data_IF_653205237930
#
_entry.id   IF_653205237930
#
_cell.length_a   1.000
_cell.length_b   1.000
_cell.length_c   1.000
_cell.angle_alpha   90.00
_cell.angle_beta   90.00
_cell.angle_gamma   90.00
#
_symmetry.space_group_name_H-M   'P 1'
#
loop_
_entity.id
_entity.type
_entity.pdbx_description
1 polymer ?
#
# COMPACT_ATOMS: atom_id res chain seq x y z
N UNK A 1 27.97 24.13 -12.91
CA UNK A 1 27.54 22.79 -13.21
C UNK A 1 26.82 23.15 -14.82
N UNK A 2 26.79 22.43 -15.86
CA UNK A 2 26.69 23.21 -16.97
C UNK A 2 25.17 22.94 -17.24
N UNK A 3 23.97 23.84 -17.44
CA UNK A 3 22.24 23.59 -17.44
C UNK A 3 22.32 22.05 -18.48
N UNK A 4 22.84 21.72 -19.32
CA UNK A 4 22.43 20.16 -19.91
C UNK A 4 22.52 19.84 -18.72
N UNK A 5 23.42 19.55 -18.06
CA UNK A 5 23.61 17.97 -17.15
C UNK A 5 22.49 18.19 -16.33
N UNK A 6 22.13 19.51 -15.67
CA UNK A 6 21.10 18.91 -14.82
C UNK A 6 19.78 18.25 -15.26
N UNK A 7 19.13 18.68 -16.41
CA UNK A 7 18.36 18.59 -17.32
C UNK A 7 18.43 16.32 -17.84
N UNK A 8 19.50 16.53 -18.06
CA UNK A 8 20.02 14.67 -18.36
C UNK A 8 20.24 14.02 -16.73
N UNK A 9 20.67 14.77 -16.00
CA UNK A 9 20.62 13.93 -14.89
C UNK A 9 18.90 13.88 -13.94
N UNK A 10 17.90 14.75 -14.50
CA UNK A 10 16.87 14.83 -13.78
C UNK A 10 16.12 13.64 -14.53
N UNK A 11 15.94 13.48 -15.94
CA UNK A 11 15.73 12.51 -16.62
C UNK A 11 16.37 11.12 -16.53
N UNK A 12 17.85 11.06 -16.35
CA UNK A 12 18.44 9.69 -15.82
C UNK A 12 17.57 9.35 -14.54
N UNK A 13 17.38 10.00 -13.29
CA UNK A 13 17.17 9.78 -11.81
C UNK A 13 15.44 9.44 -12.18
N UNK A 14 14.91 10.03 -13.27
CA UNK A 14 13.47 9.60 -13.20
C UNK A 14 13.36 7.99 -14.49
N UNK A 15 14.45 7.99 -14.77
CA UNK A 15 14.36 6.89 -15.77
C UNK A 15 15.07 5.52 -14.88
N UNK A 16 16.05 5.86 -14.28
CA UNK A 16 16.07 4.83 -13.17
C UNK A 16 15.43 4.72 -11.97
N UNK A 17 14.68 5.30 -11.21
CA UNK A 17 13.74 5.16 -10.82
C UNK A 17 12.39 4.15 -10.99
N UNK A 18 11.91 4.69 -12.52
CA UNK A 18 10.80 3.81 -13.24
C UNK A 18 11.35 2.43 -13.65
N UNK A 19 13.09 2.33 -13.98
CA UNK A 19 13.18 1.14 -14.37
C UNK A 19 13.50 0.24 -13.29
N UNK A 20 13.80 0.62 -12.06
CA UNK A 20 14.11 -0.39 -10.81
C UNK A 20 12.49 -0.56 -10.49
N UNK A 21 11.22 0.64 -10.63
CA UNK A 21 10.24 0.67 -9.54
C UNK A 21 9.55 -0.73 -10.73
N UNK A 22 9.60 -0.82 -11.70
CA UNK A 22 9.30 -1.64 -13.13
C UNK A 22 9.93 -2.76 -12.75
N UNK A 23 10.57 -3.45 -12.25
CA UNK A 23 11.38 -5.09 -12.17
C UNK A 23 12.28 -5.39 -12.97
N UNK A 24 12.87 -4.43 -14.01
CA UNK A 24 13.54 -5.11 -15.07
C UNK A 24 14.40 -5.24 -14.41
N UNK A 25 15.37 -5.38 -13.12
CA UNK A 25 16.08 -5.60 -12.86
C UNK A 25 16.18 -6.78 -11.94
N UNK A 26 15.47 -7.78 -12.09
CA UNK A 26 15.62 -9.08 -11.11
C UNK A 26 16.63 -10.52 -12.12
N UNK A 27 17.33 -10.30 -11.15
CA UNK A 27 18.20 -11.43 -11.37
C UNK A 27 17.59 -12.94 -11.26
N UNK A 28 16.48 -12.79 -10.65
CA UNK A 28 16.57 -14.44 -10.43
C UNK A 28 15.57 -14.47 -11.69
N UNK A 29 16.33 -16.00 -12.42
CA UNK A 29 16.54 -16.94 -13.05
C UNK A 29 14.72 -17.94 -12.98
N UNK A 30 13.76 -17.92 -12.85
CA UNK A 30 12.82 -18.33 -12.65
C UNK A 30 12.26 -20.35 -13.58
N UNK A 31 12.60 -21.14 -12.16
CA UNK A 31 12.87 -22.21 -13.28
C UNK A 31 11.62 -23.59 -13.93
N UNK A 32 11.93 -23.74 -14.71
CA UNK A 32 10.72 -24.05 -15.72
C UNK A 32 10.21 -25.48 -15.86
N UNK A 33 10.79 -26.25 -14.49
CA UNK A 33 10.57 -27.31 -13.97
C UNK A 33 10.16 -27.29 -12.54
N UNK A 34 9.10 -28.25 -11.74
CA UNK A 34 8.71 -28.44 -10.75
C UNK A 34 9.52 -29.39 -9.99
N UNK A 35 10.85 -28.79 -9.33
CA UNK A 35 10.97 -30.01 -8.80
C UNK A 35 10.55 -30.48 -7.25
N UNK A 36 10.76 -31.68 -6.64
CA UNK A 36 9.26 -31.96 -5.89
C UNK A 36 10.31 -31.85 -4.30
N UNK A 37 11.63 -31.31 -4.34
CA UNK A 37 12.24 -30.80 -3.32
C UNK A 37 11.94 -29.19 -3.08
N UNK A 38 11.06 -28.91 -4.08
CA UNK A 38 10.56 -27.68 -3.55
C UNK A 38 9.17 -27.41 -3.21
N UNK A 39 8.11 -28.34 -3.29
CA UNK A 39 7.15 -28.53 -2.88
C UNK A 39 6.90 -28.82 -1.73
N UNK A 40 5.82 -27.87 -0.83
CA UNK A 40 5.80 -28.39 0.51
C UNK A 40 5.04 -29.39 0.68
N UNK A 41 5.40 -29.97 1.91
CA UNK A 41 4.09 -31.26 2.19
C UNK A 41 3.86 -30.91 3.28
N UNK A 42 2.24 -30.80 3.27
CA UNK A 42 1.56 -30.23 4.46
C UNK A 42 1.29 -31.07 5.74
N UNK A 43 0.82 -32.44 5.26
CA UNK A 43 0.33 -33.28 6.11
C UNK A 43 1.69 -34.81 6.06
N UNK A 44 1.86 -35.26 7.18
CA UNK A 44 2.74 -36.21 7.05
C UNK A 44 1.83 -37.62 5.88
N UNK A 45 2.80 -38.08 4.81
CA UNK A 45 2.48 -38.95 3.78
C UNK A 45 1.29 -38.46 2.43
N UNK A 46 1.39 -37.12 3.18
CA UNK A 46 -0.23 -36.44 2.32
C UNK A 46 0.59 -35.56 0.91
N UNK A 47 -0.50 -35.28 0.23
CA UNK A 47 -0.24 -34.15 -1.17
C UNK A 47 0.75 -33.50 -1.01
N UNK A 48 1.36 -32.90 -1.81
CA UNK A 48 2.22 -31.49 -1.91
C UNK A 48 1.92 -30.41 -2.63
N UNK A 49 2.29 -29.23 -2.31
CA UNK A 49 1.68 -28.12 -2.76
C UNK A 49 3.04 -26.95 -2.74
N UNK A 50 2.88 -25.97 -4.00
CA UNK A 50 3.71 -25.44 -4.49
C UNK A 50 3.54 -24.41 -3.83
N UNK A 51 4.68 -23.47 -3.01
CA UNK A 51 4.75 -22.75 -2.09
C UNK A 51 4.23 -21.47 -2.25
N UNK A 52 3.89 -20.93 -3.65
CA UNK A 52 3.73 -19.58 -3.96
C UNK A 52 2.39 -19.31 -4.76
N UNK A 53 1.68 -18.80 -4.99
CA UNK A 53 0.43 -18.00 -5.95
C UNK A 53 0.82 -17.80 -7.24
N UNK A 54 0.24 -18.20 -8.36
CA UNK A 54 0.75 -17.49 -9.76
C UNK A 54 -0.36 -16.97 -10.72
N UNK A 55 -0.22 -16.11 -11.49
CA UNK A 55 -0.95 -15.36 -12.35
C UNK A 55 -1.54 -16.13 -12.74
N UNK A 56 -0.99 -16.92 -13.59
CA UNK A 56 -1.30 -18.05 -14.86
C UNK A 56 -0.66 -19.56 -14.30
N UNK A 57 -1.40 -20.40 -14.88
CA UNK A 57 -0.91 -22.20 -14.69
C UNK A 57 0.66 -22.46 -15.17
N UNK A 58 1.29 -21.35 -14.60
CA UNK A 58 2.95 -21.12 -15.30
C UNK A 58 3.52 -20.91 -13.53
N UNK A 59 4.92 -21.48 -13.47
CA UNK A 59 5.69 -21.06 -12.86
C UNK A 59 6.42 -19.84 -12.44
N UNK A 60 6.71 -19.06 -14.11
CA UNK A 60 7.19 -17.83 -14.28
C UNK A 60 6.49 -16.46 -14.04
N UNK A 61 5.02 -16.95 -13.18
CA UNK A 61 4.14 -15.96 -13.14
C UNK A 61 3.99 -15.76 -11.99
N UNK A 62 4.81 -16.33 -10.74
CA UNK A 62 5.03 -16.18 -9.49
C UNK A 62 4.71 -15.13 -8.99
N UNK A 63 3.99 -15.05 -8.05
CA UNK A 63 3.79 -13.63 -6.89
C UNK A 63 3.98 -14.20 -5.73
N UNK A 64 2.95 -14.20 -4.58
CA UNK A 64 3.34 -13.89 -3.31
C UNK A 64 3.68 -15.81 -3.09
N UNK A 65 3.23 -15.56 -1.54
CA UNK A 65 4.04 -16.79 -1.13
C UNK A 65 2.84 -17.50 -0.15
N UNK A 66 2.44 -18.69 -0.27
CA UNK A 66 1.45 -19.07 0.58
C UNK A 66 2.15 -18.78 2.06
N UNK A 67 1.45 -18.37 3.03
CA UNK A 67 2.17 -17.79 4.60
C UNK A 67 1.52 -19.25 5.91
N UNK A 68 0.27 -19.92 5.53
CA UNK A 68 -0.15 -20.51 6.68
C UNK A 68 -0.39 -21.49 5.85
N UNK A 69 -0.57 -22.64 6.66
CA UNK A 69 -1.16 -24.12 6.86
C UNK A 69 -1.82 -24.59 7.50
N UNK A 70 -3.94 -24.46 7.33
CA UNK A 70 -4.37 -24.90 8.43
C UNK A 70 -5.30 -26.53 8.24
N UNK A 71 -4.96 -27.18 9.54
CA UNK A 71 -5.23 -28.66 9.23
C UNK A 71 -6.57 -28.80 9.89
N UNK A 72 -7.11 -29.46 9.02
CA UNK A 72 -8.64 -30.10 9.30
C UNK A 72 -9.70 -29.36 8.40
N UNK A 73 -11.26 -29.76 8.36
CA UNK A 73 -12.40 -29.75 7.36
C UNK A 73 -11.99 -28.19 6.89
N UNK A 74 -12.42 -27.93 5.58
CA UNK A 74 -12.26 -26.48 5.16
C UNK A 74 -13.67 -25.87 5.27
N UNK A 75 -14.64 -26.35 5.36
CA UNK A 75 -15.88 -26.05 6.26
C UNK A 75 -16.20 -26.06 7.32
N UNK A 76 -14.85 -26.42 7.82
CA UNK A 76 -14.77 -25.67 9.46
C UNK A 76 -13.75 -24.78 9.86
N UNK A 77 -13.04 -24.45 9.10
CA UNK A 77 -11.81 -23.21 8.69
C UNK A 77 -12.69 -22.08 8.42
N UNK A 78 -13.23 -22.52 7.08
CA UNK A 78 -13.89 -21.72 6.93
C UNK A 78 -15.14 -20.38 7.52
N UNK A 79 -15.95 -21.47 8.77
CA UNK A 79 -16.51 -21.31 9.60
C UNK A 79 -16.03 -20.38 10.89
N UNK A 80 -15.10 -21.01 11.17
CA UNK A 80 -14.31 -19.99 12.44
C UNK A 80 -13.35 -18.70 11.89
N UNK A 81 -13.12 -18.67 10.62
CA UNK A 81 -12.93 -17.37 9.63
C UNK A 81 -14.19 -16.47 10.04
N UNK A 82 -15.53 -16.65 9.50
CA UNK A 82 -16.37 -16.18 8.93
C UNK A 82 -17.67 -15.70 9.89
N UNK A 83 -17.91 -16.98 10.78
CA UNK A 83 -18.68 -16.75 12.15
C UNK A 83 -18.28 -16.65 13.34
N UNK A 84 -17.13 -15.51 13.35
CA UNK A 84 -16.89 -15.28 15.02
C UNK A 84 -17.93 -14.36 15.91
N UNK A 85 -18.97 -13.91 14.72
CA UNK A 85 -19.73 -13.07 15.24
C UNK A 85 -20.90 -14.44 16.62
N UNK A 86 -20.84 -15.22 16.05
CA UNK A 86 -22.31 -16.25 16.92
C UNK A 86 -21.33 -17.05 17.89
N UNK A 87 -20.46 -16.91 18.90
CA UNK A 87 -20.06 -17.85 19.40
C UNK A 87 -19.74 -17.37 20.70
N UNK A 88 -20.33 -15.63 21.09
CA UNK A 88 -19.65 -14.86 21.99
C UNK A 88 -21.64 -14.42 22.75
N UNK A 89 -22.05 -15.55 22.73
CA UNK A 89 -23.94 -15.59 23.30
C UNK A 89 -23.52 -16.97 24.80
N UNK A 90 -23.21 -17.14 25.53
CA UNK A 90 -23.65 -17.09 26.90
C UNK A 90 -24.04 -16.29 27.45
N UNK A 91 -25.77 -16.63 27.74
CA UNK A 91 -26.64 -15.49 28.68
C UNK A 91 -26.01 -15.37 29.67
N UNK A 92 -25.44 -14.67 30.14
CA UNK A 92 -24.57 -14.67 31.52
C UNK A 92 -25.82 -14.38 32.69
N UNK A 93 -26.02 -15.11 33.35
CA UNK A 93 -27.06 -14.93 34.69
C UNK A 93 -26.64 -14.34 35.21
N UNK A 94 -27.96 -13.01 35.78
CA UNK A 94 -28.18 -11.72 35.73
C UNK A 94 -27.71 -11.19 37.23
N UNK A 95 -27.44 -11.79 37.86
CA UNK A 95 -26.78 -12.10 39.36
C UNK A 95 -25.09 -11.74 39.42
N UNK A 96 -24.63 -12.10 38.23
CA UNK A 96 -23.08 -11.69 38.42
C UNK A 96 -22.54 -10.49 37.90
N UNK A 97 -22.43 -9.83 38.41
CA UNK A 97 -21.70 -8.19 38.22
C UNK A 97 -20.52 -8.50 38.64
N UNK A 98 -19.66 -8.97 37.65
CA UNK A 98 -18.13 -8.86 37.18
C UNK A 98 -18.09 -7.36 36.81
N UNK A 99 -16.92 -6.52 37.31
CA UNK A 99 -16.48 -5.36 36.72
C UNK A 99 -14.76 -5.75 35.86
N UNK A 100 -15.47 -6.54 34.54
CA UNK A 100 -14.61 -6.89 33.50
C UNK A 100 -14.79 -4.93 32.79
N UNK A 101 -13.42 -4.87 32.93
CA UNK A 101 -12.79 -3.56 31.86
C UNK A 101 -12.38 -4.37 30.58
N UNK A 102 -13.54 -4.57 30.04
CA UNK A 102 -13.68 -5.38 28.33
C UNK A 102 -12.23 -4.60 27.54
N UNK A 103 -11.35 -4.47 27.31
CA UNK A 103 -10.18 -4.22 26.52
C UNK A 103 -9.76 -5.32 25.43
N UNK A 104 -10.98 -6.01 25.21
CA UNK A 104 -10.78 -6.65 24.03
C UNK A 104 -11.03 -6.07 22.42
N UNK A 105 -9.70 -6.86 22.28
CA UNK A 105 -9.79 -5.92 20.68
C UNK A 105 -10.46 -6.39 19.78
N UNK A 106 -11.55 -5.94 19.23
CA UNK A 106 -12.91 -6.18 18.13
C UNK A 106 -12.72 -7.16 17.01
N UNK A 107 -12.68 -8.45 17.19
CA UNK A 107 -12.58 -9.46 16.37
C UNK A 107 -12.63 -8.80 15.11
N UNK A 108 -11.46 -9.48 14.36
CA UNK A 108 -11.45 -9.45 12.69
C UNK A 108 -12.61 -9.89 11.95
N UNK A 109 -13.48 -8.81 11.81
CA UNK A 109 -14.97 -9.24 10.88
C UNK A 109 -14.68 -9.72 9.38
N UNK A 110 -14.28 -10.83 9.26
CA UNK A 110 -14.43 -11.05 7.77
C UNK A 110 -15.33 -11.44 7.12
N UNK A 111 -15.21 -11.00 5.39
CA UNK A 111 -16.47 -10.84 4.48
C UNK A 111 -15.93 -11.33 3.43
N UNK A 112 -16.98 -12.10 2.53
CA UNK A 112 -16.86 -12.53 1.37
C UNK A 112 -16.13 -11.69 0.06
N UNK A 113 -15.06 -12.28 0.14
CA UNK A 113 -14.35 -11.33 -1.18
C UNK A 113 -14.16 -11.40 -3.01
N UNK A 114 -14.37 -10.75 -3.31
CA UNK A 114 -14.18 -10.99 -5.37
C UNK A 114 -12.91 -10.57 -5.54
N UNK A 115 -11.85 -11.37 -5.65
CA UNK A 115 -10.06 -10.69 -6.15
C UNK A 115 -9.60 -11.41 -7.44
N UNK A 116 -9.18 -10.97 -8.06
CA UNK A 116 -8.15 -11.79 -9.71
C UNK A 116 -8.06 -13.36 -8.96
N UNK A 117 -8.13 -14.08 -9.58
CA UNK A 117 -7.95 -15.52 -9.73
C UNK A 117 -6.31 -15.70 -9.38
N UNK A 118 -5.68 -16.21 -8.75
CA UNK A 118 -4.40 -17.21 -8.54
C UNK A 118 -4.33 -18.23 -8.56
N UNK A 119 -3.38 -18.94 -9.04
CA UNK A 119 -3.31 -20.36 -9.49
C UNK A 119 -1.64 -20.98 -8.45
N UNK A 120 -2.04 -22.04 -7.62
CA UNK A 120 -1.15 -22.58 -6.88
C UNK A 120 -1.18 -24.59 -7.55
N UNK A 121 -0.12 -24.83 -7.52
CA UNK A 121 -0.27 -26.39 -8.20
C UNK A 121 0.12 -27.08 -6.85
N UNK A 122 -1.10 -28.54 -7.03
CA UNK A 122 -0.56 -29.57 -5.75
C UNK A 122 -0.63 -30.92 -6.40
N UNK A 123 0.01 -31.69 -5.94
CA UNK A 123 0.32 -33.16 -6.04
C UNK A 123 0.22 -33.96 -5.42
N UNK A 124 -1.55 -34.69 -5.45
CA UNK A 124 -2.07 -35.34 -4.86
C UNK A 124 -1.49 -36.96 -5.12
N UNK A 125 -1.12 -37.25 -5.91
CA UNK A 125 -0.31 -38.66 -6.92
C UNK A 125 -0.28 -39.84 -5.74
N UNK A 126 0.20 -39.54 -4.58
CA UNK A 126 0.44 -39.98 -3.56
C UNK A 126 -1.15 -40.68 -2.79
N UNK A 127 -1.91 -39.30 -2.66
CA UNK A 127 -3.66 -40.34 -2.18
C UNK A 127 -4.55 -39.92 -3.65
N UNK A 128 -3.81 -41.00 -4.45
CA UNK A 128 -4.85 -41.79 -5.75
C UNK A 128 -5.20 -40.76 -6.87
N UNK A 129 -4.91 -39.30 -6.72
CA UNK A 129 -5.20 -38.79 -7.61
C UNK A 129 -4.16 -38.21 -8.42
N UNK A 130 -3.72 -36.54 -8.94
CA UNK A 130 -3.21 -36.45 -10.16
C UNK A 130 -2.59 -34.72 -10.04
N UNK A 131 -1.40 -34.10 -10.18
CA UNK A 131 -0.70 -33.28 -10.24
C UNK A 131 -1.50 -32.28 -10.78
N UNK A 132 -1.81 -31.08 -10.83
CA UNK A 132 -2.69 -30.16 -11.05
C UNK A 132 -2.71 -28.65 -10.18
N UNK A 133 -2.74 -27.77 -11.27
CA UNK A 133 -3.05 -26.32 -10.94
C UNK A 133 -4.42 -25.96 -10.63
N UNK A 134 -4.13 -25.62 -8.95
CA UNK A 134 -6.12 -25.35 -8.88
C UNK A 134 -6.17 -23.85 -8.32
N UNK A 135 -7.42 -23.52 -8.23
CA UNK A 135 -7.54 -21.83 -8.22
C UNK A 135 -8.07 -21.94 -6.67
N UNK A 136 -8.17 -20.33 -6.15
CA UNK A 136 -8.82 -20.30 -4.59
C UNK A 136 -10.33 -20.96 -4.58
N UNK A 137 -10.38 -21.81 -3.57
CA UNK A 137 -11.47 -21.94 -3.01
C UNK A 137 -12.63 -21.45 -2.64
N UNK A 138 -12.04 -20.59 -1.70
CA UNK A 138 -12.87 -19.53 -1.18
C UNK A 138 -11.51 -17.87 -1.08
N UNK A 139 -12.25 -16.64 -1.21
CA UNK A 139 -11.53 -14.97 -0.61
C UNK A 139 -12.70 -15.00 0.24
N UNK A 140 -11.84 -14.18 1.85
CA UNK A 140 -12.32 -13.47 2.43
C UNK A 140 -11.34 -11.93 2.19
N UNK A 141 -11.83 -11.36 3.42
CA UNK A 141 -11.50 -9.49 3.41
C UNK A 141 -11.98 -8.94 4.85
N UNK A 142 -11.09 -8.65 5.33
CA UNK A 142 -11.64 -7.78 6.24
C UNK A 142 -10.87 -6.07 6.16
N UNK A 143 -11.68 -4.93 6.39
CA UNK A 143 -11.16 -3.90 6.32
C UNK A 143 -12.32 -3.04 5.20
N UNK A 144 -11.81 -2.35 4.25
CA UNK A 144 -11.91 -1.53 2.63
C UNK A 144 -11.22 -1.81 1.57
N UNK A 145 -12.42 -1.95 0.71
CA UNK A 145 -11.99 -1.72 -1.03
C UNK A 145 -11.07 -0.55 -1.29
N UNK A 146 -11.37 0.38 -0.82
CA UNK A 146 -10.17 2.00 -1.91
C UNK A 146 -9.57 2.85 -0.37
N UNK A 147 -9.46 1.85 0.61
CA UNK A 147 -8.56 2.02 1.47
C UNK A 147 -7.60 1.33 1.40
N UNK A 148 -7.12 0.35 2.55
CA UNK A 148 -6.77 -0.97 3.24
C UNK A 148 -7.56 -1.89 3.68
N UNK A 149 -7.19 -3.44 3.06
CA UNK A 149 -7.76 -4.03 4.07
C UNK A 149 -6.82 -5.60 4.08
N UNK A 150 -6.62 -6.57 5.33
CA UNK A 150 -6.44 -7.77 5.21
C UNK A 150 -7.39 -8.66 4.05
N UNK A 151 -6.49 -9.79 3.43
CA UNK A 151 -7.24 -10.44 2.48
C UNK A 151 -6.47 -11.80 2.23
N UNK A 152 -7.93 -12.78 2.46
CA UNK A 152 -7.45 -13.96 2.82
C UNK A 152 -7.66 -14.92 1.63
N UNK A 153 -6.87 -15.47 0.68
CA UNK A 153 -6.96 -16.51 -0.20
C UNK A 153 -6.85 -18.48 0.50
N UNK A 154 -7.72 -19.13 -0.17
CA UNK A 154 -7.73 -20.23 0.90
C UNK A 154 -7.55 -21.06 -0.58
N UNK A 155 -7.08 -22.00 -0.12
CA UNK A 155 -6.57 -23.27 -1.13
C UNK A 155 -6.52 -24.79 -0.54
N UNK A 156 -7.81 -25.54 -0.96
CA UNK A 156 -8.21 -27.28 -0.58
C UNK A 156 -8.17 -27.85 -1.51
N UNK A 157 -8.23 -29.08 -1.32
CA UNK A 157 -7.86 -30.59 -2.13
C UNK A 157 -9.00 -31.57 -1.14
N UNK A 158 -9.99 -32.09 -2.46
CA UNK A 158 -10.50 -33.33 -2.47
C UNK A 158 -10.07 -34.50 -2.01
N UNK A 159 -8.59 -34.90 -1.36
CA UNK A 159 -7.59 -35.61 -1.07
C UNK A 159 -7.31 -35.92 0.04
N UNK A 160 -7.00 -34.27 0.69
CA UNK A 160 -6.56 -34.42 2.31
C UNK A 160 -7.13 -33.06 3.26
N UNK A 161 -7.23 -33.56 4.03
CA UNK A 161 -7.52 -32.14 5.58
C UNK A 161 -6.72 -31.13 5.40
N UNK A 162 -6.53 -30.72 4.52
CA UNK A 162 -5.38 -29.22 5.23
C UNK A 162 -6.24 -28.17 4.37
N UNK A 163 -6.15 -26.73 4.60
CA UNK A 163 -6.35 -25.58 3.80
C UNK A 163 -4.96 -24.77 3.98
N UNK A 164 -4.70 -24.58 2.88
CA UNK A 164 -3.33 -23.87 2.56
C UNK A 164 -3.73 -22.24 2.07
N UNK A 165 -3.06 -21.19 3.48
CA UNK A 165 -3.45 -19.67 3.46
C UNK A 165 -2.72 -19.12 2.70
N UNK A 166 -2.85 -17.77 1.99
CA UNK A 166 -2.50 -16.76 1.71
C UNK A 166 -2.69 -15.85 2.35
N UNK A 167 -2.36 -15.29 3.52
CA UNK A 167 -3.24 -13.77 3.94
C UNK A 167 -1.93 -12.36 3.85
N UNK A 168 -2.77 -11.68 3.56
CA UNK A 168 -1.75 -10.41 3.32
C UNK A 168 -2.77 -8.96 3.60
N UNK A 169 -1.91 -7.88 3.76
CA UNK A 169 -2.58 -6.40 3.80
C UNK A 169 -2.09 -5.65 2.31
N UNK A 170 -3.20 -5.26 1.63
CA UNK A 170 -3.19 -5.08 0.78
C UNK A 170 -4.27 -3.56 0.67
N UNK A 171 -3.70 -2.37 -0.23
CA UNK A 171 -4.55 -1.11 -0.56
C UNK A 171 -4.60 -1.04 -1.69
N UNK A 172 -5.71 -0.14 -2.24
CA UNK A 172 -5.99 0.49 -3.13
C UNK A 172 -4.91 1.68 -3.78
N UNK A 173 -4.01 1.22 -4.52
CA UNK A 173 -3.27 2.36 -5.11
C UNK A 173 -4.03 3.13 -6.22
N UNK A 174 -4.51 4.63 -6.15
CA UNK A 174 -4.90 5.46 -6.69
C UNK A 174 -4.01 5.82 -8.23
N UNK A 175 -2.62 5.94 -7.47
CA UNK A 175 -1.46 5.95 -8.40
C UNK A 175 -1.28 5.10 -9.60
N UNK A 176 -1.55 3.84 -9.39
CA UNK A 176 -1.03 2.54 -9.86
C UNK A 176 -2.53 1.76 -10.87
N UNK A 177 -3.59 2.16 -10.14
CA UNK A 177 -4.89 1.61 -9.99
C UNK A 177 -5.21 0.11 -10.27
N UNK A 178 -4.56 -0.26 -8.55
CA UNK A 178 -4.75 -1.79 -8.31
C UNK A 178 -4.38 -1.64 -7.29
N UNK A 179 -4.77 -3.12 -5.91
CA UNK A 179 -4.41 -2.92 -4.66
C UNK A 179 -3.00 -3.51 -5.10
N UNK A 180 -1.82 -2.76 -4.37
CA UNK A 180 -1.22 -3.07 -3.81
C UNK A 180 -1.01 -3.64 -2.34
N UNK A 181 0.09 -5.22 -2.66
CA UNK A 181 0.57 -5.36 -1.16
C UNK A 181 1.21 -4.68 -0.27
N UNK A 182 1.40 -4.54 0.56
CA UNK A 182 2.48 -3.76 1.71
C UNK A 182 2.79 -4.92 2.80
N UNK A 183 1.89 -5.57 3.15
CA UNK A 183 2.82 -6.72 3.96
C UNK A 183 1.79 -8.38 4.16
N UNK A 184 3.19 -9.16 4.43
CA UNK A 184 2.36 -10.28 4.63
C UNK A 184 2.95 -10.91 6.08
N UNK A 185 3.42 -10.47 6.33
CA UNK A 185 3.99 -10.89 7.80
C UNK A 185 3.40 -11.01 8.77
N UNK A 186 3.11 -9.40 8.93
CA UNK A 186 1.91 -8.77 10.30
C UNK A 186 0.78 -8.97 9.72
N UNK A 187 0.87 -9.19 8.96
CA UNK A 187 -0.93 -10.20 8.21
C UNK A 187 -0.76 -11.63 8.67
N UNK A 188 -0.03 -12.41 8.70
CA UNK A 188 0.20 -13.48 9.46
C UNK A 188 -0.09 -13.65 10.65
N UNK A 189 0.84 -12.70 11.77
CA UNK A 189 0.67 -12.80 12.87
C UNK A 189 -0.79 -12.25 13.65
N UNK A 190 -1.45 -11.89 12.98
CA UNK A 190 -2.57 -11.16 13.27
C UNK A 190 -3.65 -12.71 13.09
N UNK A 191 -3.55 -13.28 12.23
CA UNK A 191 -4.81 -14.50 11.52
C UNK A 191 -3.97 -15.73 12.54
N UNK A 192 -2.64 -15.68 13.20
CA UNK A 192 -2.39 -16.80 14.16
C UNK A 192 -2.86 -16.24 15.60
N UNK A 193 -3.32 -15.18 15.83
CA UNK A 193 -4.06 -14.53 16.65
C UNK A 193 -5.17 -15.10 16.69
N UNK A 194 -5.69 -14.93 15.56
CA UNK A 194 -7.53 -15.72 15.46
C UNK A 194 -7.31 -17.05 16.01
N UNK A 195 -6.33 -17.96 15.68
CA UNK A 195 -6.09 -19.62 16.12
C UNK A 195 -5.94 -19.67 17.77
N UNK A 196 -5.55 -18.39 17.63
CA UNK A 196 -4.44 -18.40 19.77
C UNK A 196 -6.01 -18.87 20.55
N UNK A 197 -6.96 -18.18 20.63
CA UNK A 197 -7.62 -18.29 21.46
C UNK A 197 -8.89 -19.16 21.52
N UNK A 198 -8.81 -19.82 20.62
CA UNK A 198 -9.97 -20.93 20.24
C UNK A 198 -10.11 -21.94 20.84
N UNK A 199 -11.03 -22.66 21.54
CA UNK A 199 -10.69 -23.93 22.79
C UNK A 199 -10.81 -25.61 21.75
N UNK A 200 -10.29 -25.16 19.97
CA UNK A 200 -10.16 -26.70 19.80
C UNK A 200 -9.01 -26.49 18.22
N UNK A 201 -8.05 -25.86 18.81
CA UNK A 201 -6.78 -25.63 17.97
C UNK A 201 -5.97 -26.28 19.19
N UNK A 202 -5.72 -27.69 18.38
CA UNK A 202 -5.04 -28.12 19.17
C UNK A 202 -3.51 -28.06 19.82
N UNK A 203 -3.14 -27.30 18.71
CA UNK A 203 -1.40 -27.20 18.54
C UNK A 203 -1.22 -25.62 17.48
N UNK A 204 -0.23 -25.05 18.15
CA UNK A 204 0.57 -23.90 16.99
C UNK A 204 1.59 -23.57 17.20
N UNK A 205 2.37 -23.60 16.04
CA UNK A 205 4.13 -23.84 15.47
C UNK A 205 4.69 -22.88 14.15
N UNK A 206 5.98 -22.92 14.13
CA UNK A 206 6.70 -22.44 12.86
C UNK A 206 7.50 -23.29 12.19
N UNK A 207 7.48 -23.34 10.87
CA UNK A 207 8.63 -24.28 9.93
C UNK A 207 9.26 -23.15 9.19
N UNK A 208 10.44 -23.95 9.17
CA UNK A 208 11.75 -23.16 7.58
C UNK A 208 11.33 -23.93 6.13
N UNK A 209 10.94 -23.47 5.52
CA UNK A 209 10.93 -24.00 4.26
C UNK A 209 11.85 -23.54 3.54
N UNK A 210 12.65 -22.65 3.65
CA UNK A 210 13.24 -22.09 2.40
C UNK A 210 12.77 -20.82 1.53
N UNK A 211 11.80 -21.05 1.42
CA UNK A 211 10.28 -19.97 0.42
C UNK A 211 11.19 -18.33 0.39
N UNK A 212 12.38 -18.63 -0.67
CA UNK A 212 12.68 -16.98 -1.22
C UNK A 212 12.05 -16.72 -2.21
N UNK A 213 11.69 -15.11 -1.76
CA UNK A 213 11.10 -14.49 -3.06
C UNK A 213 9.62 -14.75 -2.45
N UNK A 214 8.24 -13.74 -3.08
CA UNK A 214 7.30 -13.29 -2.93
C UNK A 214 7.00 -13.11 -1.75
N UNK A 215 7.94 -12.21 -0.93
CA UNK A 215 7.46 -11.53 0.56
C UNK A 215 7.66 -11.97 1.38
N UNK A 216 8.17 -13.45 1.36
CA UNK A 216 8.10 -14.46 2.22
C UNK A 216 9.75 -14.43 2.55
N UNK A 217 9.99 -14.40 4.30
CA UNK A 217 11.29 -14.68 4.92
C UNK A 217 11.62 -15.68 4.87
N UNK A 218 11.32 -17.15 4.60
CA UNK A 218 11.25 -18.47 4.32
C UNK A 218 10.87 -19.48 5.54
N UNK A 219 10.02 -18.78 6.22
CA UNK A 219 8.83 -19.25 7.14
C UNK A 219 7.64 -19.41 6.86
N UNK A 220 7.71 -20.29 6.90
CA UNK A 220 5.52 -21.25 7.14
C UNK A 220 5.14 -21.66 8.06
N UNK A 221 3.69 -20.90 8.80
CA UNK A 221 3.06 -21.42 10.19
C UNK A 221 2.51 -22.45 9.77
N UNK A 222 2.94 -24.20 11.08
CA UNK A 222 2.61 -25.31 10.47
C UNK A 222 2.04 -25.41 12.35
N UNK A 223 0.80 -25.85 12.65
CA UNK A 223 -0.08 -25.29 13.98
C UNK A 223 0.53 -26.10 14.59
N UNK A 224 1.75 -26.14 15.90
CA UNK A 224 1.69 -27.12 17.03
C UNK A 224 1.91 -26.18 18.62
N UNK A 225 0.74 -26.63 19.57
CA UNK A 225 0.99 -25.57 20.74
C UNK A 225 1.73 -26.39 22.47
N UNK A 226 2.07 -24.92 22.58
CA UNK A 226 1.61 -24.58 24.25
C UNK A 226 1.91 -23.62 25.01
N UNK A 227 1.03 -22.88 25.62
CA UNK A 227 0.99 -21.86 25.90
C UNK A 227 2.59 -21.25 27.46
N UNK A 228 2.86 -20.28 27.01
CA UNK A 228 3.14 -19.11 28.26
C UNK A 228 4.20 -17.96 27.47
N UNK A 229 4.48 -16.66 27.94
CA UNK A 229 3.53 -15.97 28.71
C UNK A 229 4.15 -14.21 28.94
N UNK A 230 3.50 -13.65 29.10
CA UNK A 230 3.31 -11.66 28.73
C UNK A 230 4.35 -11.40 29.57
N UNK A 231 5.50 -10.29 28.81
CA UNK A 231 6.02 -9.50 29.78
C UNK A 231 5.67 -7.82 29.32
N UNK A 232 4.91 -7.50 30.36
CA UNK A 232 5.01 -5.82 30.27
C UNK A 232 6.32 -5.19 30.01
N UNK A 233 6.26 -4.12 29.57
CA UNK A 233 7.06 -2.71 29.55
C UNK A 233 6.20 -1.80 29.23
N UNK A 234 5.50 -0.53 30.15
CA UNK A 234 5.03 0.53 29.52
C UNK A 234 6.51 1.74 29.37
N UNK A 235 6.16 2.53 28.38
CA UNK A 235 6.87 3.94 28.15
C UNK A 235 6.29 5.07 27.95
N UNK A 236 5.38 5.73 28.84
CA UNK A 236 4.57 6.81 28.51
C UNK A 236 5.84 8.08 29.44
N UNK A 237 6.43 9.01 28.80
CA UNK A 237 7.50 10.31 29.03
C UNK A 237 7.60 11.04 28.13
N UNK A 238 7.06 12.34 27.67
CA UNK A 238 7.98 13.22 27.45
C UNK A 238 9.09 13.29 26.77
N UNK A 239 8.17 14.10 25.56
CA UNK A 239 9.31 15.24 24.82
C UNK A 239 8.41 16.62 24.97
N UNK A 240 8.83 17.47 25.91
CA UNK A 240 8.96 18.79 25.93
C UNK A 240 10.09 19.33 25.97
N UNK A 241 11.13 19.40 25.26
CA UNK A 241 11.86 20.50 25.32
C UNK A 241 13.58 20.19 25.46
N UNK A 242 14.16 20.11 24.05
CA UNK A 242 15.60 20.65 24.31
C UNK A 242 15.59 21.44 23.25
N UNK A 243 15.33 22.51 22.93
CA UNK A 243 15.92 23.47 22.52
C UNK A 243 16.75 24.58 23.01
N UNK A 244 18.53 24.76 22.82
CA UNK A 244 19.36 25.11 23.63
C UNK A 244 18.51 26.29 23.86
N UNK A 245 19.27 27.01 25.46
CA UNK A 245 19.10 28.39 25.40
C UNK A 245 19.84 28.99 24.90
N UNK A 246 20.74 28.63 23.88
CA UNK A 246 21.51 29.45 23.01
C UNK A 246 20.83 29.72 21.65
N UNK A 247 20.23 28.62 21.22
CA UNK A 247 19.43 28.69 19.89
C UNK A 247 18.01 29.43 19.94
N UNK A 248 17.40 29.40 21.46
CA UNK A 248 16.91 30.56 21.49
C UNK A 248 17.36 32.15 21.48
N UNK A 249 18.23 32.88 21.49
CA UNK A 249 18.69 33.68 20.83
C UNK A 249 18.82 34.27 19.65
N UNK A 250 18.91 33.43 18.53
CA UNK A 250 19.23 33.86 16.94
C UNK A 250 17.75 33.67 17.05
N UNK A 251 16.95 32.80 17.03
CA UNK A 251 15.22 33.27 16.71
C UNK A 251 14.52 34.69 16.95
N UNK A 252 15.23 35.70 17.86
CA UNK A 252 14.19 36.72 17.86
C UNK A 252 15.07 37.43 16.94
N UNK A 253 16.08 37.53 16.31
CA UNK A 253 17.22 38.48 15.13
C UNK A 253 16.14 37.54 14.08
N UNK A 254 15.37 36.54 13.65
CA UNK A 254 14.87 36.26 12.50
C UNK A 254 13.41 36.65 11.75
N UNK A 255 13.03 36.81 13.04
CA UNK A 255 11.36 37.17 13.08
C UNK A 255 10.97 37.94 11.40
N UNK A 256 11.24 39.14 11.23
CA UNK A 256 11.10 40.01 10.02
C UNK A 256 11.09 39.37 8.95
N UNK A 257 12.45 38.84 8.69
CA UNK A 257 13.18 38.08 7.74
C UNK A 257 12.50 36.98 7.01
N UNK A 258 12.19 36.25 7.69
CA UNK A 258 11.28 35.10 8.46
C UNK A 258 9.63 35.36 7.72
N UNK A 259 9.04 36.02 8.42
CA UNK A 259 7.65 36.42 7.75
C UNK A 259 7.82 37.61 6.58
N UNK A 260 8.43 37.78 5.95
CA UNK A 260 8.35 38.51 4.75
C UNK A 260 9.04 36.97 3.70
N UNK A 261 9.66 36.45 3.80
CA UNK A 261 9.97 35.15 2.87
C UNK A 261 8.44 34.17 2.99
N UNK A 262 8.08 33.95 4.40
CA UNK A 262 6.74 32.86 4.44
C UNK A 262 5.40 34.03 3.65
N UNK A 263 5.37 35.13 3.71
CA UNK A 263 4.62 35.82 2.45
C UNK A 263 4.72 35.85 1.35
N UNK A 264 5.95 36.07 1.20
CA UNK A 264 6.63 36.21 -0.33
C UNK A 264 6.26 34.36 -1.10
N UNK A 265 6.43 33.07 -0.13
CA UNK A 265 6.34 32.12 -0.53
C UNK A 265 4.59 31.65 -0.30
N UNK A 266 4.03 32.57 0.19
CA UNK A 266 2.54 31.95 0.06
C UNK A 266 1.49 31.23 -0.80
N UNK A 267 1.94 31.68 -1.98
CA UNK A 267 1.57 30.60 -3.05
C UNK A 267 2.54 29.15 -2.79
N UNK A 268 3.22 28.97 -2.47
CA UNK A 268 4.43 27.72 -2.43
C UNK A 268 3.41 27.03 -1.08
N UNK A 269 3.23 27.36 -0.09
CA UNK A 269 2.33 26.89 0.76
C UNK A 269 0.77 26.43 0.41
N UNK A 270 0.19 27.54 -0.47
CA UNK A 270 -1.04 27.12 -0.63
C UNK A 270 -0.66 25.99 -1.57
N UNK A 271 0.07 25.91 -2.64
CA UNK A 271 0.52 24.52 -3.47
C UNK A 271 0.59 23.09 -2.77
N UNK A 272 1.51 23.68 -2.04
CA UNK A 272 1.63 22.36 -0.92
C UNK A 272 0.43 21.54 -0.30
N UNK A 273 -0.29 22.66 0.22
CA UNK A 273 -1.99 21.94 0.64
C UNK A 273 -2.64 21.81 0.22
N UNK A 274 -2.36 22.29 -1.16
CA UNK A 274 -3.54 21.83 -2.18
C UNK A 274 -3.38 20.57 -2.69
N UNK A 275 -2.13 20.19 -3.04
CA UNK A 275 -1.57 18.98 -3.60
C UNK A 275 -1.85 17.90 -2.19
N UNK A 276 -1.25 18.22 -0.73
CA UNK A 276 -1.20 17.23 -0.27
C UNK A 276 -3.44 17.02 -0.11
N UNK A 277 -3.78 17.82 -0.03
CA UNK A 277 -5.51 17.89 0.18
C UNK A 277 -5.92 17.55 -1.02
N UNK A 278 -5.27 17.10 -2.08
CA UNK A 278 -6.09 16.27 -3.05
C UNK A 278 -5.76 15.36 -3.16
N UNK A 279 -4.71 14.66 -2.66
CA UNK A 279 -4.76 13.00 -2.36
C UNK A 279 -5.57 12.72 -0.92
N UNK A 280 -5.37 13.40 -0.05
CA UNK A 280 -6.22 13.01 0.82
C UNK A 280 -7.64 13.42 1.13
N UNK A 281 -7.95 14.49 0.47
CA UNK A 281 -9.59 14.55 -0.16
C UNK A 281 -10.01 13.33 -1.07
N UNK A 282 -8.90 12.96 -1.81
CA UNK A 282 -9.77 11.76 -3.12
C UNK A 282 -9.81 10.64 -2.42
N UNK A 283 -8.90 10.21 -1.35
CA UNK A 283 -8.66 8.68 -0.54
C UNK A 283 -9.91 8.89 0.69
N UNK A 284 -10.39 10.63 0.87
CA UNK A 284 -11.49 10.37 2.06
C UNK A 284 -12.53 10.21 1.53
N UNK A 285 -12.94 11.03 0.04
CA UNK A 285 -14.08 11.09 -0.44
C UNK A 285 -14.41 9.68 -1.35
N UNK A 286 -13.18 8.61 -1.30
CA UNK A 286 -13.56 7.17 -2.12
C UNK A 286 -14.28 6.40 -1.08
N UNK A 287 -13.28 6.20 0.38
CA UNK A 287 -13.85 5.64 1.23
C UNK A 287 -15.04 6.05 2.07
N UNK A 288 -15.38 7.30 1.99
CA UNK A 288 -17.16 7.93 2.66
C UNK A 288 -17.73 7.30 1.10
N UNK A 289 -17.53 7.81 -0.11
CA UNK A 289 -18.39 6.97 -1.12
C UNK A 289 -18.77 4.99 -1.06
N UNK A 290 -17.72 4.66 -0.33
CA UNK A 290 -17.92 3.05 -0.56
C UNK A 290 -18.92 2.85 0.94
N UNK A 291 -18.48 3.47 2.02
CA UNK A 291 -19.34 3.17 3.46
C UNK A 291 -20.57 3.83 3.15
N UNK A 292 -21.27 5.14 2.33
CA UNK A 292 -22.70 5.99 1.83
C UNK A 292 -23.24 5.16 0.71
N UNK A 293 -23.14 4.01 -0.31
CA UNK A 293 -23.16 3.50 -1.14
C UNK A 293 -22.95 2.12 -1.75
N UNK A 294 -22.95 1.35 -0.22
CA UNK A 294 -22.69 -0.10 -0.04
C UNK A 294 -24.18 -0.82 -0.85
N UNK A 295 -23.10 -1.59 -1.83
CA UNK A 295 -23.95 -2.33 -2.68
C UNK A 295 -24.63 -1.64 -3.72
N UNK A 296 -25.08 -0.75 -4.08
CA UNK A 296 -25.39 0.17 -5.11
C UNK A 296 -24.56 0.65 -6.46
N UNK A 297 -23.07 1.06 -5.83
CA UNK A 297 -22.21 1.22 -7.02
C UNK A 297 -21.09 0.42 -6.32
N UNK A 298 -20.85 -0.28 -7.84
CA UNK A 298 -19.21 -0.94 -7.63
C UNK A 298 -18.54 -0.08 -7.48
N UNK A 299 -17.44 -0.33 -6.20
CA UNK A 299 -15.89 0.81 -5.95
C UNK A 299 -15.48 1.21 -7.23
N UNK A 300 -15.40 0.33 -8.38
CA UNK A 300 -14.34 0.52 -9.19
C UNK A 300 -14.85 1.72 -10.20
N UNK A 301 -16.48 1.72 -10.21
CA UNK A 301 -17.33 3.50 -10.96
C UNK A 301 -16.72 4.66 -9.92
N UNK A 302 -16.65 4.34 -8.49
CA UNK A 302 -16.16 5.59 -7.92
C UNK A 302 -14.67 6.10 -8.29
N UNK A 303 -13.21 4.75 -8.63
CA UNK A 303 -12.04 5.33 -9.20
C UNK A 303 -12.45 6.28 -10.49
N UNK A 304 -13.26 5.26 -11.53
CA UNK A 304 -13.57 6.26 -12.97
C UNK A 304 -13.78 7.83 -12.43
N UNK A 305 -14.59 8.39 -11.18
CA UNK A 305 -14.73 9.59 -11.26
C UNK A 305 -13.34 9.79 -10.60
N UNK A 306 -12.65 9.62 -9.33
CA UNK A 306 -12.19 10.07 -8.50
C UNK A 306 -10.26 9.99 -9.48
N UNK A 307 -10.49 9.17 -9.66
CA UNK A 307 -9.03 8.97 -10.44
C UNK A 307 -8.33 10.55 -11.54
N UNK A 308 -9.54 10.58 -12.38
CA UNK A 308 -9.30 12.17 -13.03
C UNK A 308 -8.57 13.14 -12.31
N UNK A 309 -9.38 13.27 -10.98
CA UNK A 309 -8.92 14.63 -10.35
C UNK A 309 -7.54 14.44 -9.57
N UNK A 310 -6.89 13.12 -9.06
CA UNK A 310 -5.59 13.03 -8.96
C UNK A 310 -4.68 13.33 -10.08
N UNK A 311 -4.71 12.21 -11.19
CA UNK A 311 -4.08 12.08 -12.84
C UNK A 311 -3.89 13.94 -13.63
N UNK A 312 -5.36 14.78 -13.74
CA UNK A 312 -4.92 15.84 -14.31
C UNK A 312 -4.44 16.85 -13.08
N UNK A 313 -5.84 17.26 -11.31
CA UNK A 313 -6.05 17.93 -11.06
C UNK A 313 -4.53 18.12 -9.82
N UNK A 314 -3.68 16.96 -9.83
CA UNK A 314 -2.17 17.56 -9.11
C UNK A 314 -1.41 18.42 -10.07
N UNK A 315 -1.44 17.69 -11.70
CA UNK A 315 -0.56 19.01 -12.71
C UNK A 315 -1.38 19.90 -12.43
N UNK A 316 -2.57 19.84 -12.53
CA UNK A 316 -3.39 21.60 -12.90
C UNK A 316 -3.45 22.64 -11.89
N UNK A 317 -3.19 22.02 -10.77
CA UNK A 317 -2.69 22.32 -9.31
C UNK A 317 -1.47 23.64 -9.59
N UNK A 318 -0.72 22.61 -9.92
CA UNK A 318 0.92 22.82 -10.05
C UNK A 318 0.60 24.11 -11.38
N UNK A 319 0.56 23.95 -12.29
CA UNK A 319 0.16 24.84 -13.57
C UNK A 319 -0.14 26.31 -12.68
N UNK A 320 -1.34 26.43 -12.18
CA UNK A 320 -2.05 27.33 -11.66
C UNK A 320 -1.63 28.06 -10.80
N UNK A 321 -0.71 27.59 -10.18
CA UNK A 321 -0.25 28.16 -8.45
C UNK A 321 1.12 28.79 -8.70
N UNK A 322 2.22 28.06 -9.75
CA UNK A 322 3.37 28.18 -10.14
C UNK A 322 3.32 29.25 -11.37
N UNK A 323 2.66 29.12 -12.07
CA UNK A 323 2.73 30.10 -13.72
C UNK A 323 2.17 31.11 -13.60
N UNK A 324 3.53 32.51 -14.47
CA UNK A 324 3.05 33.47 -14.45
C UNK A 324 1.92 33.91 -15.17
N UNK A 325 0.93 35.04 -14.75
CA UNK A 325 0.21 35.48 -15.75
C UNK A 325 0.12 35.77 -16.80
N UNK A 326 1.39 36.39 -17.41
CA UNK A 326 1.40 36.48 -18.70
C UNK A 326 1.61 35.34 -20.13
N UNK A 327 1.72 34.50 -18.99
CA UNK A 327 1.75 33.28 -19.87
C UNK A 327 0.86 32.04 -19.66
N UNK A 328 -0.84 32.81 -18.82
CA UNK A 328 -1.98 32.00 -18.83
C UNK A 328 -2.65 32.21 -20.40
N UNK A 329 -2.82 30.66 -20.01
CA UNK A 329 -3.59 30.28 -21.48
C UNK A 329 -5.32 29.87 -21.09
N UNK A 330 -5.35 28.93 -20.74
CA UNK A 330 -6.71 28.10 -20.87
C UNK A 330 -6.84 28.08 -19.21
N UNK A 331 -6.41 28.40 -18.44
CA UNK A 331 -6.87 28.59 -16.63
C UNK A 331 -6.96 30.09 -16.14
N UNK A 332 -7.26 31.17 -17.39
CA UNK A 332 -7.03 32.61 -16.47
C UNK A 332 -8.41 32.98 -15.61
N UNK A 333 -9.02 32.35 -15.59
CA UNK A 333 -9.82 32.44 -14.08
C UNK A 333 -9.54 32.01 -12.76
N UNK A 334 -8.84 30.78 -12.52
CA UNK A 334 -8.13 30.15 -11.63
C UNK A 334 -6.58 30.83 -11.68
N UNK A 335 -6.00 30.88 -12.05
CA UNK A 335 -4.67 32.16 -12.49
C UNK A 335 -4.97 33.32 -12.01
N UNK A 336 -6.52 34.15 -11.95
CA UNK A 336 -6.52 35.10 -11.35
C UNK A 336 -6.86 34.76 -10.17
N UNK A 337 -7.32 34.15 -9.75
CA UNK A 337 -7.54 33.92 -7.93
C UNK A 337 -6.33 33.36 -7.32
N UNK A 338 -5.05 32.57 -7.95
CA UNK A 338 -3.73 32.37 -7.22
C UNK A 338 -3.08 33.75 -7.56
N UNK A 339 -3.41 34.71 -8.45
CA UNK A 339 -2.79 36.08 -8.21
C UNK A 339 -2.86 36.95 -7.26
N UNK A 340 -4.39 36.61 -6.66
CA UNK A 340 -4.53 37.39 -5.01
C UNK A 340 -3.15 36.78 -3.94
N UNK A 341 -2.47 35.55 -4.09
CA UNK A 341 -1.61 34.98 -3.02
C UNK A 341 -0.57 35.37 -3.09
N UNK A 342 -0.10 36.27 -3.80
CA UNK A 342 1.03 36.96 -4.15
C UNK A 342 1.96 36.94 -5.32
N UNK A 343 2.91 36.99 -5.51
CA UNK A 343 4.19 36.84 -6.33
C UNK A 343 3.91 35.71 -7.27
N UNK A 344 4.25 35.41 -8.65
CA UNK A 344 4.94 33.89 -9.10
C UNK A 344 5.93 33.51 -7.54
N UNK A 345 5.80 32.16 -7.87
CA UNK A 345 7.06 31.45 -7.39
C UNK A 345 8.20 31.85 -8.19
N UNK A 346 9.54 31.94 -7.72
CA UNK A 346 10.86 31.09 -7.76
C UNK A 346 10.83 29.91 -8.60
N UNK A 347 12.18 29.17 -9.60
CA UNK A 347 11.53 28.10 -9.94
C UNK A 347 12.20 26.97 -8.77
N UNK A 348 12.94 27.30 -7.84
CA UNK A 348 13.29 26.19 -7.00
C UNK A 348 12.33 26.28 -5.72
N UNK A 349 12.18 27.06 -5.08
CA UNK A 349 10.98 27.12 -4.33
C UNK A 349 9.60 26.52 -5.16
N UNK A 350 9.25 26.22 -6.15
CA UNK A 350 8.07 26.28 -6.75
C UNK A 350 8.76 24.13 -7.01
N UNK A 351 9.42 23.92 -7.35
CA UNK A 351 9.99 22.27 -6.87
C UNK A 351 9.87 22.23 -5.62
N UNK A 352 10.27 22.48 -5.02
CA UNK A 352 10.41 22.07 -3.41
C UNK A 352 8.94 22.44 -2.70
N UNK A 353 7.91 23.23 -2.85
CA UNK A 353 6.76 23.20 -2.27
C UNK A 353 5.96 22.04 -3.24
N UNK A 354 5.99 21.92 -4.65
CA UNK A 354 5.47 20.53 -5.27
C UNK A 354 5.88 19.34 -4.44
N UNK A 355 7.02 18.93 -4.16
CA UNK A 355 7.95 17.71 -3.72
C UNK A 355 7.45 17.57 -2.59
N UNK A 356 7.10 18.69 -1.38
CA UNK A 356 7.05 18.75 -0.40
C UNK A 356 5.46 18.95 0.02
N UNK A 357 4.50 19.35 -1.14
CA UNK A 357 3.08 19.18 -0.68
C UNK A 357 3.00 17.66 -1.15
N UNK A 358 3.29 16.96 -2.12
CA UNK A 358 3.08 15.68 -2.74
C UNK A 358 3.47 14.83 -1.77
N UNK A 359 4.47 14.70 -1.43
CA UNK A 359 5.00 13.79 -0.05
C UNK A 359 4.21 14.06 1.27
N UNK A 360 4.14 15.09 1.66
CA UNK A 360 3.08 15.03 2.93
C UNK A 360 1.75 14.47 2.20
N UNK A 361 0.96 14.87 1.05
CA UNK A 361 0.01 13.68 0.94
C UNK A 361 -0.06 12.41 0.47
N UNK A 362 1.36 11.72 0.43
CA UNK A 362 1.32 10.22 0.27
C UNK A 362 2.00 10.06 1.72
N UNK A 363 2.35 10.58 2.60
CA UNK A 363 2.28 9.99 4.01
C UNK A 363 1.39 10.05 4.97
N UNK A 364 0.44 11.40 4.54
CA UNK A 364 -1.14 11.19 5.32
C UNK A 364 -1.93 10.35 4.57
N UNK A 365 -2.00 10.21 3.48
CA UNK A 365 -2.36 8.83 2.85
C UNK A 365 -2.09 7.55 3.75
N UNK A 366 -0.93 7.30 3.32
CA UNK A 366 -0.37 5.94 3.87
C UNK A 366 -0.77 6.09 5.34
N UNK A 367 -1.04 7.28 5.99
CA UNK A 367 -1.13 7.21 7.69
C UNK A 367 -2.70 7.00 7.78
N UNK A 368 -3.20 7.59 7.10
CA UNK A 368 -4.73 7.47 7.35
C UNK A 368 -5.67 6.14 6.60
N UNK A 369 -4.69 5.44 6.41
CA UNK A 369 -4.86 3.90 5.99
C UNK A 369 -4.16 2.99 6.42
N UNK A 370 -3.76 3.38 7.71
CA UNK A 370 -3.11 2.47 8.77
C UNK A 370 -1.73 1.76 7.89
N UNK A 371 -1.11 2.06 7.11
CA UNK A 371 -0.25 1.46 5.68
C UNK A 371 1.66 2.16 6.82
N UNK A 372 1.85 0.99 7.36
CA UNK A 372 2.95 0.98 8.39
C UNK A 372 4.40 0.61 7.22
N UNK A 373 4.55 -0.12 6.56
CA UNK A 373 5.62 -0.73 5.69
C UNK A 373 5.02 -0.51 4.13
N UNK A 374 6.09 0.01 3.57
CA UNK A 374 5.91 0.54 1.91
C UNK A 374 7.11 -0.66 1.25
N UNK A 375 6.80 -0.83 -0.12
CA UNK A 375 7.52 -1.31 -0.98
C UNK A 375 8.82 -0.60 -1.43
N UNK A 376 9.69 -0.49 -1.79
CA UNK A 376 11.00 -0.37 -1.90
C UNK A 376 10.35 0.44 -3.39
N UNK A 377 9.96 -0.68 -4.64
CA UNK A 377 9.39 -0.49 -5.75
C UNK A 377 8.43 0.73 -5.59
N UNK A 378 7.30 0.52 -4.96
CA UNK A 378 6.47 1.68 -4.41
C UNK A 378 7.11 2.56 -3.86
N UNK A 379 8.00 2.96 -3.05
CA UNK A 379 8.92 4.31 -2.43
C UNK A 379 9.76 4.78 -4.09
N UNK A 380 9.84 3.91 -4.61
CA UNK A 380 10.46 4.50 -6.00
C UNK A 380 9.73 5.49 -6.85
N UNK A 381 8.66 4.97 -7.25
CA UNK A 381 7.71 5.01 -7.74
C UNK A 381 6.50 6.34 -7.36
N UNK A 382 6.51 6.71 -6.34
CA UNK A 382 6.52 7.83 -5.92
C UNK A 382 7.25 8.53 -5.69
N UNK A 383 8.65 8.33 -5.74
CA UNK A 383 9.97 9.35 -6.10
C UNK A 383 9.76 9.96 -7.18
N UNK A 384 9.38 9.29 -8.18
CA UNK A 384 9.51 9.11 -9.78
C UNK A 384 8.35 10.58 -9.71
N UNK A 385 7.41 10.41 -9.37
CA UNK A 385 5.78 10.99 -9.25
C UNK A 385 6.38 12.42 -8.55
N UNK A 386 6.79 12.58 -7.30
CA UNK A 386 7.70 13.83 -6.58
C UNK A 386 8.30 14.77 -7.52
N UNK A 387 9.39 14.18 -8.22
CA UNK A 387 10.87 14.23 -9.07
C UNK A 387 9.73 14.96 -9.94
N UNK A 388 9.04 14.09 -10.92
CA UNK A 388 8.01 14.36 -12.08
C UNK A 388 6.90 15.68 -11.98
N UNK A 389 6.14 15.90 -10.80
CA UNK A 389 5.63 17.12 -10.29
C UNK A 389 6.54 18.20 -9.76
N UNK A 390 7.37 18.13 -9.20
CA UNK A 390 8.18 19.23 -9.13
C UNK A 390 8.68 20.19 -10.28
N UNK A 391 9.05 18.75 -11.36
CA UNK A 391 9.41 19.39 -12.91
C UNK A 391 8.41 19.79 -13.61
N UNK A 392 7.65 19.90 -13.07
CA UNK A 392 6.31 20.42 -13.76
C UNK A 392 6.00 21.85 -13.41
N UNK A 393 6.44 21.96 -11.55
CA UNK A 393 6.51 23.08 -10.78
C UNK A 393 7.76 23.67 -11.32
N UNK A 394 8.85 23.66 -11.30
CA UNK A 394 9.84 24.34 -11.96
C UNK A 394 9.91 24.88 -13.61
N UNK A 395 9.55 23.70 -13.86
CA UNK A 395 9.17 24.33 -15.70
C UNK A 395 8.27 25.32 -15.69
N UNK A 396 6.68 25.63 -15.52
CA UNK A 396 6.04 26.47 -15.24
C UNK A 396 6.42 27.45 -14.72
N UNK A 397 6.91 27.99 -13.81
CA UNK A 397 7.43 28.99 -12.83
C UNK A 397 8.48 30.01 -13.86
N UNK A 398 8.88 29.32 -14.83
CA UNK A 398 10.12 29.11 -15.84
C UNK A 398 9.09 29.89 -17.38
N UNK A 399 10.13 31.11 -17.22
CA UNK A 399 9.76 31.73 -19.07
C UNK A 399 10.41 31.04 -20.42
N UNK A 400 11.72 30.96 -19.84
CA UNK A 400 12.76 30.53 -21.16
C UNK A 400 12.54 29.15 -21.14
N UNK A 401 13.20 28.72 -22.64
CA UNK A 401 13.58 27.17 -23.28
C UNK A 401 13.85 26.25 -21.88
N UNK A 402 14.51 26.32 -20.88
CA UNK A 402 14.66 25.78 -19.94
C UNK A 402 13.58 25.66 -19.22
N UNK A 403 12.59 26.05 -18.64
CA UNK A 403 11.50 26.06 -18.00
C UNK A 403 10.91 25.20 -19.26
N UNK A 404 10.72 25.14 -20.38
CA UNK A 404 10.02 24.23 -21.75
C UNK A 404 10.24 23.18 -21.61
N UNK A 405 11.36 22.69 -21.50
CA UNK A 405 12.47 21.30 -21.04
C UNK A 405 12.32 21.15 -20.07
N UNK A 406 12.31 21.30 -18.70
CA UNK A 406 11.83 21.20 -17.54
C UNK A 406 10.17 20.61 -17.43
N UNK A 407 9.10 21.22 -17.53
CA UNK A 407 7.93 21.04 -18.17
C UNK A 407 7.50 19.93 -18.47
N UNK A 408 8.15 19.89 -20.06
CA UNK A 408 7.82 18.83 -20.84
C UNK A 408 8.32 16.83 -19.91
N UNK A 409 9.78 17.56 -19.87
CA UNK A 409 10.46 16.08 -18.83
C UNK A 409 9.31 16.04 -17.81
N UNK A 410 8.76 16.84 -17.08
CA UNK A 410 7.77 16.81 -15.83
C UNK A 410 6.40 15.69 -16.56
N UNK A 411 5.88 16.51 -17.41
CA UNK A 411 4.83 15.74 -17.62
C UNK A 411 4.88 14.48 -18.52
N UNK A 412 6.27 14.07 -18.96
CA UNK A 412 6.18 13.19 -19.54
C UNK A 412 6.46 11.87 -18.54
N UNK A 413 7.18 12.21 -17.33
CA UNK A 413 7.40 11.56 -16.62
C UNK A 413 6.10 11.20 -15.42
N UNK A 414 5.78 12.11 -15.27
CA UNK A 414 4.07 11.89 -14.95
C UNK A 414 3.36 11.27 -15.36
N UNK A 415 3.00 11.40 -16.60
CA UNK A 415 2.40 10.38 -17.85
C UNK A 415 2.85 8.81 -17.76
N UNK A 416 4.16 8.99 -17.64
CA UNK A 416 5.14 7.52 -17.67
C UNK A 416 4.67 6.52 -16.73
N UNK A 417 4.70 7.39 -15.08
CA UNK A 417 4.18 6.81 -13.56
C UNK A 417 2.92 6.83 -13.46
N UNK A 418 1.87 7.10 -14.20
CA UNK A 418 0.58 6.90 -14.06
C UNK A 418 0.32 5.94 -15.37
N UNK A 419 0.94 5.78 -16.17
CA UNK A 419 0.74 5.05 -17.59
C UNK A 419 1.25 3.33 -17.39
N UNK A 420 2.39 3.50 -16.86
CA UNK A 420 3.48 1.96 -16.90
C UNK A 420 2.70 1.37 -16.21
N UNK A 421 2.26 1.18 -15.03
CA UNK A 421 1.46 0.29 -13.96
C UNK A 421 0.15 -0.02 -14.85
N UNK A 422 -0.45 0.71 -15.22
CA UNK A 422 -1.69 0.02 -16.24
C UNK A 422 -1.40 -0.73 -17.53
N UNK A 423 -0.30 -1.00 -17.76
CA UNK A 423 0.38 -1.70 -18.83
C UNK A 423 0.71 -3.41 -18.37
N UNK A 424 1.04 -3.26 -16.98
CA UNK A 424 1.73 -3.99 -16.11
C UNK A 424 3.46 -3.98 -15.85
N UNK A 425 3.84 -2.76 -16.50
CA UNK A 425 5.44 -2.79 -16.63
C UNK A 425 6.01 -2.05 -15.06
N UNK A 426 5.65 -2.03 -13.98
CA UNK A 426 5.37 -1.67 -13.22
C UNK A 426 4.36 -2.34 -11.72
#
# INVERSE_FOLDING_TARGET
MNRRYLLVAAALVLAASYLVAGGVVDPATEPETIDRERLVQPAENGSYIWPYTSRDRSLAERTLAINMIVHGPDDRVRRTLADQDDLEWEELDPDEETNETDDGEEPIRWNDAHGSTRYTYVDTTQQGGGSRWITESYQLHSGTYLGSRQHIRAYTTDHDEWTAIQVHQEYFDFFRLRHTVTDIQNSRNDLEGVFLDEPYVEEVRREYHAIHGGWNDGWLSVVELRTFGSLLAGSALGVLGLVSRETARDLAGGGRSLLSWTHRNLRGFVLAVALAGLVVGVRSAALAIEAALLGWITPQAAVVVLYPILALGLPVATIVLTQPLERASRFLRLQRVANRLGRPLEPQPAFMFAVVGLGAGFVLDFLGIGITALPIELLLHRVGLLIALGSIAAGSARSDGVGLALFAVGLLGWGAGLGLPLLGLM
#
